data_IF_884221666924
#
_entry.id   IF_884221666924
#
_cell.length_a   1.000
_cell.length_b   1.000
_cell.length_c   1.000
_cell.angle_alpha   90.00
_cell.angle_beta   90.00
_cell.angle_gamma   90.00
#
_symmetry.space_group_name_H-M   'P 1'
#
loop_
_entity.id
_entity.type
_entity.pdbx_description
1 polymer ?
#
# COMPACT_ATOMS: atom_id res chain seq x y z
N UNK A 1 -1.23 -12.33 -11.14
CA UNK A 1 0.39 -12.39 -10.34
C UNK A 1 1.06 -13.34 -9.61
N UNK A 2 0.55 -14.52 -9.32
CA UNK A 2 1.62 -15.58 -8.91
C UNK A 2 2.14 -16.30 -10.53
N UNK A 3 3.16 -16.82 -10.63
CA UNK A 3 4.23 -16.97 -11.72
C UNK A 3 4.51 -16.10 -12.87
N UNK A 4 4.36 -14.84 -12.13
CA UNK A 4 5.24 -14.00 -12.99
C UNK A 4 6.50 -13.44 -12.53
N UNK A 5 6.39 -13.54 -10.96
CA UNK A 5 7.21 -12.75 -10.12
C UNK A 5 8.77 -14.11 -9.80
N UNK A 6 9.37 -13.48 -9.71
CA UNK A 6 10.87 -14.59 -9.78
C UNK A 6 10.36 -15.09 -8.71
N UNK A 7 11.01 -15.90 -8.08
CA UNK A 7 10.82 -16.77 -6.72
C UNK A 7 11.58 -15.84 -5.68
N UNK A 8 13.04 -15.40 -6.01
CA UNK A 8 13.40 -14.74 -5.37
C UNK A 8 13.19 -12.83 -5.04
N UNK A 9 12.31 -12.80 -5.72
CA UNK A 9 11.45 -11.06 -5.34
C UNK A 9 9.98 -11.42 -4.57
N UNK A 10 10.02 -12.57 -4.45
CA UNK A 10 8.23 -13.00 -3.62
C UNK A 10 9.07 -13.23 -2.28
N UNK A 11 8.30 -12.63 -1.53
CA UNK A 11 8.21 -12.50 0.25
C UNK A 11 7.28 -13.55 0.44
N UNK A 12 6.07 -13.21 0.18
CA UNK A 12 4.97 -14.28 0.30
C UNK A 12 3.92 -14.38 0.13
N UNK A 13 2.85 -14.94 -0.11
CA UNK A 13 1.20 -14.70 -0.64
C UNK A 13 0.27 -14.67 -0.38
N UNK A 14 -0.76 -14.26 0.43
CA UNK A 14 -1.88 -14.38 1.02
C UNK A 14 -3.19 -14.72 -0.01
N UNK A 15 -3.67 -15.91 -0.01
CA UNK A 15 -4.98 -15.91 -0.64
C UNK A 15 -5.79 -15.88 0.15
N UNK A 16 -5.75 -15.82 1.90
CA UNK A 16 -6.96 -15.50 2.53
C UNK A 16 -6.51 -14.40 3.52
N UNK A 17 -7.76 -13.61 3.68
CA UNK A 17 -7.48 -12.90 5.31
C UNK A 17 -6.68 -12.86 6.13
N UNK A 18 -7.13 -14.41 6.37
CA UNK A 18 -6.51 -14.80 8.06
C UNK A 18 -4.78 -14.33 7.45
N UNK A 19 -4.43 -14.92 6.41
CA UNK A 19 -2.83 -14.45 5.53
C UNK A 19 -2.64 -13.77 5.34
N UNK A 20 -2.77 -12.60 5.24
CA UNK A 20 -2.72 -11.24 5.13
C UNK A 20 -2.50 -10.44 5.81
N UNK A 21 -3.70 -10.75 7.04
CA UNK A 21 -3.38 -10.15 8.49
C UNK A 21 -1.97 -10.63 8.63
N UNK A 22 -1.58 -12.02 8.95
CA UNK A 22 -0.48 -12.69 9.49
C UNK A 22 0.95 -11.66 8.96
N UNK A 23 0.96 -11.73 7.34
CA UNK A 23 1.45 -10.63 6.72
C UNK A 23 1.93 -9.44 6.70
N UNK A 24 0.83 -8.59 6.53
CA UNK A 24 0.76 -7.48 7.47
C UNK A 24 0.97 -7.02 8.70
N UNK A 25 1.13 -7.77 9.42
CA UNK A 25 1.91 -8.07 10.92
C UNK A 25 3.11 -7.98 10.85
N UNK A 26 3.82 -8.47 9.81
CA UNK A 26 4.87 -9.29 9.64
C UNK A 26 6.19 -7.93 9.13
N UNK A 27 5.20 -7.25 7.67
CA UNK A 27 5.57 -6.03 6.74
C UNK A 27 5.31 -4.97 8.05
N UNK A 28 4.58 -4.96 8.99
CA UNK A 28 4.40 -3.59 9.61
C UNK A 28 5.99 -3.28 10.91
N UNK A 29 5.94 -4.29 11.69
CA UNK A 29 7.20 -4.66 12.55
C UNK A 29 8.66 -4.24 11.86
N UNK A 30 8.79 -4.35 10.59
CA UNK A 30 9.98 -4.80 9.51
C UNK A 30 10.02 -2.89 9.23
N UNK A 31 8.83 -2.10 9.01
CA UNK A 31 9.12 -0.89 8.79
C UNK A 31 8.64 -0.06 10.30
N UNK A 32 8.28 -0.23 11.45
CA UNK A 32 8.54 0.34 12.43
C UNK A 32 10.07 0.18 13.03
N UNK A 33 10.94 -1.03 12.33
CA UNK A 33 12.68 -0.89 12.36
C UNK A 33 13.26 0.03 11.89
N UNK A 34 12.85 0.43 10.06
CA UNK A 34 13.00 1.08 9.32
C UNK A 34 12.91 2.61 9.86
N UNK A 35 12.16 3.18 10.65
CA UNK A 35 11.38 4.45 11.18
C UNK A 35 13.16 5.19 11.25
N UNK A 36 13.05 6.29 10.76
CA UNK A 36 14.20 7.36 11.18
C UNK A 36 14.62 7.44 12.31
N UNK A 37 15.48 7.31 13.21
CA UNK A 37 15.84 7.76 14.31
C UNK A 37 15.94 8.93 15.34
N UNK A 38 15.85 9.59 16.39
CA UNK A 38 15.78 10.80 16.37
C UNK A 38 17.14 11.83 16.08
N UNK A 39 18.23 10.52 16.14
CA UNK A 39 19.30 11.18 16.10
C UNK A 39 20.26 11.37 14.24
N UNK A 40 19.14 10.57 13.34
CA UNK A 40 19.39 10.53 11.73
C UNK A 40 19.68 11.97 11.15
N UNK A 41 21.18 12.17 10.68
CA UNK A 41 21.86 13.05 10.11
C UNK A 41 20.51 13.67 8.84
N UNK A 42 20.75 14.82 7.98
CA UNK A 42 20.19 15.14 6.56
C UNK A 42 20.99 14.12 5.80
N UNK A 43 22.24 13.75 6.26
CA UNK A 43 22.69 13.10 4.85
C UNK A 43 22.10 11.35 4.97
N UNK A 44 22.05 10.93 6.34
CA UNK A 44 21.50 9.36 6.50
C UNK A 44 19.82 10.07 5.62
N UNK A 45 19.59 11.21 5.95
CA UNK A 45 18.08 11.40 5.31
C UNK A 45 17.94 10.88 4.36
N UNK A 46 18.71 11.72 3.41
CA UNK A 46 18.91 11.31 2.07
C UNK A 46 19.23 10.68 1.01
N UNK A 47 20.44 9.54 1.85
CA UNK A 47 20.73 8.31 1.45
C UNK A 47 20.22 6.93 2.18
N UNK A 48 18.71 7.26 2.81
CA UNK A 48 18.24 6.43 3.61
C UNK A 48 19.33 5.28 4.24
N UNK A 49 20.46 5.47 4.68
CA UNK A 49 21.37 4.68 4.70
C UNK A 49 21.12 4.27 6.98
N UNK A 50 20.55 4.99 6.89
CA UNK A 50 19.83 4.03 8.39
C UNK A 50 19.29 2.82 8.46
N UNK A 51 18.75 2.22 7.82
CA UNK A 51 18.37 1.52 7.40
C UNK A 51 19.20 0.25 6.05
N UNK A 52 18.77 -0.81 6.22
CA UNK A 52 19.32 -2.04 5.11
C UNK A 52 18.34 -2.93 4.42
N UNK A 53 18.27 -3.45 3.47
CA UNK A 53 17.67 -4.33 2.96
C UNK A 53 16.74 -4.05 1.71
N UNK A 54 16.38 -5.21 1.09
CA UNK A 54 15.07 -5.27 0.03
C UNK A 54 13.90 -3.81 0.34
N UNK A 55 13.68 -3.20 -0.68
CA UNK A 55 12.34 -2.27 -0.45
C UNK A 55 10.83 -3.66 -0.67
N UNK A 56 9.97 -3.00 0.24
CA UNK A 56 8.78 -3.68 0.26
C UNK A 56 7.91 -3.35 -0.42
N UNK A 57 6.99 -4.12 -1.52
CA UNK A 57 6.30 -4.18 -2.04
C UNK A 57 4.97 -4.70 -1.62
N UNK A 58 3.78 -4.42 -1.45
CA UNK A 58 2.40 -4.81 -1.12
C UNK A 58 1.76 -4.56 -2.04
N UNK A 59 1.23 -5.54 -3.13
CA UNK A 59 0.28 -5.61 -4.06
C UNK A 59 -0.90 -6.60 -3.98
N UNK A 60 -2.02 -5.50 -3.45
CA UNK A 60 -3.14 -6.11 -3.42
C UNK A 60 -3.81 -6.38 -4.40
N UNK A 61 -4.69 -7.03 -5.49
CA UNK A 61 -5.49 -7.34 -6.41
C UNK A 61 -6.84 -7.59 -5.73
N UNK A 62 -7.94 -7.24 -6.76
CA UNK A 62 -9.40 -7.94 -6.36
C UNK A 62 -9.50 -6.97 -4.67
N UNK A 63 -8.94 -5.48 -4.41
CA UNK A 63 -9.19 -5.05 -3.27
C UNK A 63 -10.60 -4.97 -2.76
N UNK A 64 -11.35 -4.88 -3.27
CA UNK A 64 -12.92 -4.63 -3.16
C UNK A 64 -13.84 -6.15 -2.36
N UNK A 65 -12.92 -7.26 -2.39
CA UNK A 65 -12.96 -8.34 -1.89
C UNK A 65 -12.20 -8.40 0.36
N UNK A 66 -11.76 -7.14 -0.04
CA UNK A 66 -10.82 -7.26 1.90
C UNK A 66 -11.39 -6.11 2.14
N UNK A 67 -12.09 -4.95 1.49
CA UNK A 67 -12.11 -3.75 1.89
C UNK A 67 -13.61 -3.48 3.13
N UNK A 68 -13.81 -2.56 3.94
CA UNK A 68 -14.33 -2.58 5.03
C UNK A 68 -13.63 -2.35 6.42
N UNK A 69 -14.22 -2.97 7.41
CA UNK A 69 -13.25 -2.43 8.80
C UNK A 69 -12.07 -3.18 9.03
N UNK A 70 -12.53 -4.50 8.75
CA UNK A 70 -11.51 -5.56 8.71
C UNK A 70 -10.66 -6.00 7.75
N UNK A 71 -10.27 -4.02 7.10
CA UNK A 71 -9.36 -4.33 5.67
C UNK A 71 -8.22 -4.72 6.42
N UNK A 72 -7.25 -5.65 6.27
CA UNK A 72 -5.83 -6.46 6.81
C UNK A 72 -4.94 -5.50 6.54
N UNK A 73 -5.00 -4.39 5.52
CA UNK A 73 -3.88 -3.50 5.12
C UNK A 73 -4.14 -2.49 5.95
N UNK A 74 -4.73 -1.68 7.12
CA UNK A 74 -5.03 -0.96 7.92
C UNK A 74 -3.93 -0.98 8.59
N UNK A 75 -3.62 -2.07 9.31
CA UNK A 75 -1.88 -1.29 10.15
C UNK A 75 -0.94 -0.68 9.49
N UNK A 76 -0.80 -1.40 7.82
CA UNK A 76 0.43 -0.29 7.33
C UNK A 76 -0.17 1.02 7.05
N UNK A 77 -1.21 1.89 7.15
CA UNK A 77 -1.70 3.55 6.76
C UNK A 77 -0.89 4.47 7.99
N UNK A 78 -0.12 3.72 9.43
CA UNK A 78 0.96 5.28 9.58
C UNK A 78 2.03 5.43 8.82
N UNK A 79 2.47 4.08 7.97
CA UNK A 79 4.26 4.37 7.74
C UNK A 79 3.58 4.83 5.64
N UNK A 80 2.38 5.18 5.43
CA UNK A 80 2.15 5.52 3.79
C UNK A 80 2.86 6.96 3.83
N UNK A 81 2.88 7.66 4.40
CA UNK A 81 3.66 9.16 4.08
C UNK A 81 4.78 9.30 4.28
N UNK A 82 5.47 8.00 5.12
CA UNK A 82 6.82 7.79 5.10
C UNK A 82 7.37 6.59 4.05
N UNK A 83 6.29 6.41 3.38
CA UNK A 83 7.03 5.22 2.38
C UNK A 83 8.25 5.20 1.85
N UNK A 84 8.21 6.36 1.31
CA UNK A 84 9.72 6.51 0.27
C UNK A 84 10.91 6.38 1.61
N UNK A 85 11.10 7.18 2.52
CA UNK A 85 12.25 6.91 3.33
C UNK A 85 12.40 5.30 3.61
N UNK A 86 11.43 4.66 3.52
CA UNK A 86 11.35 3.09 4.61
C UNK A 86 11.26 2.02 3.73
N UNK A 87 11.44 2.40 2.48
CA UNK A 87 11.28 1.67 1.07
C UNK A 87 9.59 0.80 0.95
N UNK A 88 8.62 1.39 1.26
CA UNK A 88 6.97 0.83 1.17
C UNK A 88 6.64 0.59 0.07
N UNK A 89 6.38 0.42 -0.94
CA UNK A 89 5.81 0.91 -1.99
C UNK A 89 4.18 -0.25 -1.99
N UNK A 90 3.19 0.54 -2.65
CA UNK A 90 1.69 -0.06 -2.19
C UNK A 90 0.94 0.16 -3.58
N UNK A 91 1.04 -1.17 -4.16
CA UNK A 91 0.21 -1.03 -5.24
C UNK A 91 -1.19 -1.71 -4.82
N UNK A 92 -2.69 -1.19 -5.17
CA UNK A 92 -3.42 -1.80 -5.16
C UNK A 92 -4.73 -1.86 -6.05
N UNK A 93 -5.51 -2.61 -6.52
CA UNK A 93 -6.15 -2.85 -7.94
C UNK A 93 -7.62 -3.33 -7.67
N UNK A 94 -8.44 -2.35 -7.84
CA UNK A 94 -10.01 -2.52 -7.67
C UNK A 94 -10.40 -2.66 -9.15
N UNK A 95 -12.08 -3.24 -8.85
CA UNK A 95 -12.83 -2.88 -9.82
C UNK A 95 -13.31 -1.57 -9.91
N UNK A 96 -14.20 -0.86 -11.12
CA UNK A 96 -14.21 0.46 -10.88
C UNK A 96 -15.81 0.37 -10.16
N UNK A 97 -16.47 -0.47 -10.19
CA UNK A 97 -17.99 -0.49 -9.63
C UNK A 97 -17.34 -0.41 -8.41
N UNK A 98 -18.77 0.43 -7.55
CA UNK A 98 -18.69 1.41 -6.29
C UNK A 98 -17.41 2.24 -5.71
N UNK A 99 -16.65 2.25 -6.64
CA UNK A 99 -15.60 3.29 -6.23
C UNK A 99 -16.14 4.42 -5.87
N UNK A 100 -17.01 5.45 -6.28
CA UNK A 100 -17.70 6.35 -5.52
C UNK A 100 -17.45 6.48 -4.31
N UNK A 101 -17.93 5.24 -3.76
CA UNK A 101 -18.30 4.56 -2.42
C UNK A 101 -17.25 4.20 -1.60
N UNK A 102 -16.25 3.62 -2.42
CA UNK A 102 -14.93 3.04 -2.07
C UNK A 102 -13.95 3.77 -1.63
N UNK A 103 -14.01 5.16 -2.13
CA UNK A 103 -12.73 6.23 -2.26
C UNK A 103 -12.90 6.58 -0.58
N UNK A 104 -14.18 6.16 0.12
CA UNK A 104 -13.95 6.74 1.76
C UNK A 104 -13.69 5.57 2.51
N UNK A 105 -12.74 4.60 1.82
CA UNK A 105 -12.17 3.45 2.57
C UNK A 105 -10.98 3.91 3.31
N UNK A 106 -10.52 3.87 4.16
CA UNK A 106 -9.95 4.59 5.07
C UNK A 106 -8.07 4.47 4.52
N UNK A 107 -8.31 2.92 4.36
CA UNK A 107 -6.52 3.38 3.45
C UNK A 107 -6.33 3.63 2.14
N UNK A 108 -7.48 3.13 1.08
CA UNK A 108 -7.60 4.09 0.11
C UNK A 108 -7.41 5.67 0.15
N UNK A 109 -8.11 6.30 1.06
CA UNK A 109 -7.78 7.84 1.28
C UNK A 109 -6.41 7.73 2.29
N UNK A 110 -6.02 7.24 2.97
CA UNK A 110 -4.39 7.25 2.79
C UNK A 110 -3.58 7.74 2.54
N UNK A 111 -3.71 6.44 1.33
CA UNK A 111 -2.65 6.51 0.35
C UNK A 111 -2.96 7.34 -0.98
N UNK A 112 -4.32 7.90 -1.15
CA UNK A 112 -4.41 9.30 -1.53
C UNK A 112 -3.57 10.90 -1.43
N UNK A 113 -3.90 10.54 0.31
CA UNK A 113 -3.39 11.72 1.19
C UNK A 113 -1.93 11.84 0.99
N UNK A 114 -1.17 10.33 0.94
CA UNK A 114 0.04 10.29 1.36
C UNK A 114 0.26 10.56 -0.36
N UNK A 115 0.07 11.03 -1.32
CA UNK A 115 0.39 11.14 -2.20
C UNK A 115 0.45 10.31 -3.65
N UNK A 116 0.04 8.97 -3.44
CA UNK A 116 -0.36 7.72 -4.67
C UNK A 116 -0.58 8.34 -5.87
N UNK A 117 -0.17 8.15 -6.94
CA UNK A 117 -0.59 7.96 -8.02
C UNK A 117 -2.08 7.33 -8.50
N UNK A 118 -2.92 7.52 -9.33
CA UNK A 118 -4.05 7.07 -9.47
C UNK A 118 -4.49 6.37 -11.53
N UNK A 119 -4.76 5.90 -11.48
CA UNK A 119 -4.52 5.52 -13.11
C UNK A 119 -6.28 4.26 -13.02
N UNK A 120 -6.99 5.18 -13.66
CA UNK A 120 -8.64 5.03 -13.83
C UNK A 120 -8.47 4.07 -15.36
N UNK A 121 -8.75 2.68 -15.93
CA UNK A 121 -9.22 2.38 -16.97
C UNK A 121 -10.38 2.55 -17.24
N UNK A 122 -11.18 1.38 -18.02
CA UNK A 122 -12.76 1.15 -18.10
C UNK A 122 -13.57 1.72 -17.15
N UNK A 123 -14.33 2.40 -17.14
CA UNK A 123 -15.35 2.85 -16.32
C UNK A 123 -16.12 3.07 -16.31
N UNK A 124 -17.46 3.29 -15.30
CA UNK A 124 -18.84 4.22 -15.54
C UNK A 124 -18.94 5.44 -15.07
N UNK A 125 -19.22 6.17 -15.84
CA UNK A 125 -19.46 7.50 -15.80
C UNK A 125 -20.21 7.62 -14.40
N UNK A 126 -21.20 6.98 -14.11
CA UNK A 126 -22.37 6.97 -13.15
C UNK A 126 -21.48 7.22 -11.40
N UNK A 127 -20.68 6.65 -11.79
CA UNK A 127 -19.71 6.39 -10.25
C UNK A 127 -19.05 7.80 -9.99
N UNK A 128 -19.28 8.93 -11.00
CA UNK A 128 -18.71 10.27 -10.69
C UNK A 128 -17.31 10.32 -10.64
N UNK A 129 -16.48 11.49 -10.12
CA UNK A 129 -15.31 12.13 -9.94
C UNK A 129 -14.37 10.42 -8.94
N UNK A 130 -13.43 9.90 -9.41
CA UNK A 130 -12.66 9.18 -8.89
C UNK A 130 -11.75 9.69 -8.26
N UNK A 131 -10.82 10.52 -9.07
CA UNK A 131 -9.87 11.35 -9.00
C UNK A 131 -9.80 12.68 -9.27
N UNK A 132 -8.67 13.55 -9.15
CA UNK A 132 -9.08 14.76 -9.41
C UNK A 132 -8.76 15.00 -10.79
N UNK A 133 -9.46 15.73 -11.70
CA UNK A 133 -9.68 15.98 -12.84
C UNK A 133 -10.43 14.63 -13.59
N UNK A 134 -10.47 13.37 -12.73
CA UNK A 134 -11.25 11.58 -13.87
C UNK A 134 -11.91 11.27 -13.31
N UNK A 135 -13.50 11.52 -14.34
CA UNK A 135 -14.50 11.02 -14.13
C UNK A 135 -14.52 9.73 -14.81
#
# INVERSE_FOLDING_TARGET
>A
LLGFIPPDFLGDYAGTRKAAEILVEAIRRELERRLPPPDVTVEQLRDRSWWNGPEIYVVADDFEMIEGNSNPLRPLIPYLAQAADIGLHVIVARRSAGVGRASYEAFLQAMKEAGANGLLLSGERQEGQIWPGVY
#
